data_IF_802929364959
#
_entry.id   IF_802929364959
#
_cell.length_a   1.000
_cell.length_b   1.000
_cell.length_c   1.000
_cell.angle_alpha   90.00
_cell.angle_beta   90.00
_cell.angle_gamma   90.00
#
_symmetry.space_group_name_H-M   'P 1'
#
loop_
_entity.id
_entity.type
_entity.pdbx_description
1 polymer ?
#
# COMPACT_ATOMS: atom_id res chain seq x y z
N UNK A 1 0.30 7.98 -6.96
CA UNK A 1 -1.26 7.36 -6.87
C UNK A 1 -2.08 7.24 -6.01
N UNK A 2 -3.20 7.79 -5.53
CA UNK A 2 -4.23 7.09 -4.11
C UNK A 2 -5.12 6.54 -5.50
N UNK A 3 -5.55 4.96 -5.63
CA UNK A 3 -6.40 4.22 -6.00
C UNK A 3 -7.59 3.31 -4.77
N UNK A 4 -8.72 3.17 -5.41
CA UNK A 4 -9.38 2.43 -3.74
C UNK A 4 -9.22 0.84 -4.44
N UNK A 5 -8.26 0.32 -5.35
CA UNK A 5 -7.89 -0.93 -5.58
C UNK A 5 -7.68 -2.01 -4.56
N UNK A 6 -8.81 -2.64 -3.80
CA UNK A 6 -9.29 -3.06 -2.81
C UNK A 6 -9.70 -4.73 -3.19
N UNK A 7 -9.83 -4.78 -4.35
CA UNK A 7 -9.51 -6.50 -5.14
C UNK A 7 -8.59 -7.06 -5.99
N UNK A 8 -8.40 -8.31 -6.23
CA UNK A 8 -7.30 -8.91 -6.97
C UNK A 8 -7.18 -8.09 -8.22
N UNK A 9 -8.34 -8.03 -9.10
CA UNK A 9 -8.22 -7.64 -10.20
C UNK A 9 -8.62 -6.14 -10.52
N UNK A 10 -8.99 -5.18 -9.46
CA UNK A 10 -8.39 -3.87 -9.04
C UNK A 10 -7.30 -3.26 -9.32
N UNK A 11 -6.72 -3.83 -8.21
CA UNK A 11 -5.02 -4.21 -7.89
C UNK A 11 -4.02 -4.68 -9.35
N UNK A 12 -4.39 -5.65 -9.80
CA UNK A 12 -3.87 -6.14 -10.93
C UNK A 12 -4.19 -5.24 -12.25
N UNK A 13 -4.86 -4.88 -12.46
CA UNK A 13 -5.45 -3.77 -13.71
C UNK A 13 -4.60 -2.12 -13.52
N UNK A 14 -4.89 -1.80 -12.18
CA UNK A 14 -4.02 -0.74 -11.41
C UNK A 14 -2.48 -1.06 -12.04
N UNK A 15 -2.08 -2.04 -11.70
CA UNK A 15 -0.67 -2.14 -11.51
C UNK A 15 -0.22 -2.38 -12.96
N UNK A 16 -0.82 -3.20 -13.73
CA UNK A 16 -0.42 -3.23 -15.11
C UNK A 16 -0.35 -1.56 -15.67
N UNK A 17 -1.47 -1.09 -15.22
CA UNK A 17 -1.31 0.35 -16.02
C UNK A 17 -0.32 1.25 -15.56
N UNK A 18 0.14 1.38 -14.84
CA UNK A 18 1.18 1.73 -14.11
C UNK A 18 2.14 1.26 -14.31
N UNK A 19 2.76 -0.03 -15.15
CA UNK A 19 3.49 -0.61 -15.64
C UNK A 19 3.96 0.46 -16.96
N UNK A 20 3.01 0.55 -17.51
CA UNK A 20 2.97 1.33 -19.03
C UNK A 20 3.51 2.48 -18.90
N UNK A 21 3.12 3.09 -17.87
CA UNK A 21 3.79 4.69 -17.63
C UNK A 21 5.12 4.48 -16.51
N UNK A 22 5.43 3.93 -16.11
CA UNK A 22 6.71 4.05 -15.59
C UNK A 22 7.92 4.24 -15.78
N UNK A 23 9.47 4.94 -15.82
CA UNK A 23 9.96 5.65 -16.27
C UNK A 23 11.12 4.07 -16.62
N UNK A 24 11.74 3.88 -17.79
CA UNK A 24 12.47 3.10 -18.25
C UNK A 24 13.88 2.30 -16.55
N UNK A 25 13.92 3.40 -15.65
CA UNK A 25 14.67 2.66 -14.67
C UNK A 25 14.19 2.49 -13.70
N UNK A 26 12.47 3.15 -13.62
CA UNK A 26 11.71 3.65 -12.25
C UNK A 26 11.37 2.14 -12.05
N UNK A 27 10.64 2.01 -10.77
CA UNK A 27 9.80 0.66 -10.27
C UNK A 27 8.70 1.26 -9.87
N UNK A 28 7.72 0.35 -9.82
CA UNK A 28 6.12 0.68 -8.99
C UNK A 28 6.14 -0.28 -7.60
N UNK A 29 5.99 1.68 -6.67
CA UNK A 29 6.32 1.59 -5.03
C UNK A 29 4.90 0.83 -4.65
N UNK A 30 4.14 -0.24 -4.77
CA UNK A 30 2.66 -0.65 -4.02
C UNK A 30 2.76 -0.56 -2.44
N UNK A 31 1.64 0.09 -2.12
CA UNK A 31 1.62 0.55 -0.50
C UNK A 31 -0.02 -0.24 -0.70
N UNK A 32 -0.34 -0.99 0.08
CA UNK A 32 -1.61 -1.82 0.49
C UNK A 32 -1.66 -2.54 1.93
N UNK A 33 -2.98 -2.37 2.12
CA UNK A 33 -3.14 -3.61 3.16
C UNK A 33 -4.26 -4.41 2.74
N UNK A 34 -5.19 -5.02 3.71
CA UNK A 34 -6.62 -5.59 2.82
C UNK A 34 -7.74 -5.33 4.56
N UNK A 35 -9.30 -5.20 4.24
CA UNK A 35 -9.65 -4.75 5.35
C UNK A 35 -10.19 -6.20 6.08
N UNK A 36 -10.20 -6.05 7.54
CA UNK A 36 -11.01 -7.44 8.18
C UNK A 36 -11.93 -7.78 8.20
N UNK A 37 -13.11 -8.33 8.70
CA UNK A 37 -14.25 -8.77 8.73
C UNK A 37 -14.57 -9.07 7.22
N UNK A 38 -13.89 -9.46 6.36
CA UNK A 38 -14.01 -8.97 5.30
C UNK A 38 -13.55 -10.53 4.30
N UNK A 39 -13.68 -10.20 3.01
CA UNK A 39 -12.66 -11.71 2.21
C UNK A 39 -11.78 -12.04 2.13
N UNK A 40 -11.57 -13.12 3.09
CA UNK A 40 -10.07 -13.15 3.44
C UNK A 40 -9.35 -13.95 2.31
N UNK A 41 -9.81 -14.64 1.34
CA UNK A 41 -9.76 -15.38 -0.09
C UNK A 41 -8.60 -14.83 -0.82
N UNK A 42 -9.11 -13.19 -0.71
CA UNK A 42 -8.14 -12.45 -2.21
C UNK A 42 -7.04 -12.14 -1.55
N UNK A 43 -6.61 -12.08 -0.07
CA UNK A 43 -5.65 -11.89 1.00
C UNK A 43 -4.06 -12.08 0.11
N UNK A 44 -4.06 -13.64 -0.01
CA UNK A 44 -3.20 -13.78 -0.58
C UNK A 44 -2.84 -13.49 -1.81
N UNK A 45 -4.17 -13.34 -2.63
CA UNK A 45 -4.10 -13.34 -4.28
C UNK A 45 -3.58 -11.93 -4.79
N UNK A 46 -4.00 -11.22 -3.59
CA UNK A 46 -3.41 -9.58 -3.61
C UNK A 46 -1.93 -9.28 -3.24
N UNK A 47 -1.73 -10.45 -2.36
CA UNK A 47 -0.21 -10.50 -2.32
C UNK A 47 0.67 -10.96 -3.16
N UNK A 48 0.05 -12.04 -3.90
CA UNK A 48 0.85 -12.49 -5.09
C UNK A 48 0.93 -11.45 -6.24
N UNK A 49 0.00 -10.56 -6.63
CA UNK A 49 -0.19 -10.02 -7.93
C UNK A 49 0.47 -8.58 -7.57
N UNK A 50 0.98 -8.04 -5.86
CA UNK A 50 1.68 -7.22 -5.75
C UNK A 50 2.96 -7.60 -5.79
N UNK A 51 3.25 -8.03 -5.53
CA UNK A 51 4.92 -8.90 -5.35
C UNK A 51 5.59 -9.00 -6.71
N UNK A 52 4.33 -8.84 -7.55
CA UNK A 52 4.85 -9.99 -9.31
C UNK A 52 5.11 -8.85 -10.05
N UNK A 53 4.36 -7.63 -9.54
CA UNK A 53 4.00 -6.47 -10.63
C UNK A 53 4.60 -5.25 -10.51
N UNK A 54 5.10 -5.39 -9.00
CA UNK A 54 5.77 -4.22 -8.14
C UNK A 54 6.95 -4.17 -8.17
N UNK A 55 8.02 -3.28 -8.03
CA UNK A 55 9.28 -3.19 -7.76
C UNK A 55 9.78 -3.14 -6.16
N UNK A 56 8.62 -2.79 -5.55
CA UNK A 56 8.71 -2.72 -3.98
C UNK A 56 7.46 -2.91 -3.52
N UNK A 57 6.70 -3.82 -3.52
CA UNK A 57 5.59 -4.17 -2.04
C UNK A 57 5.62 -3.82 -0.91
N UNK A 58 5.05 -2.89 0.01
CA UNK A 58 4.94 -2.49 1.17
C UNK A 58 3.81 -2.91 1.54
N UNK A 59 3.40 -3.95 2.47
CA UNK A 59 1.92 -4.46 3.18
C UNK A 59 2.03 -4.14 4.41
N UNK A 60 0.66 -3.39 4.82
CA UNK A 60 0.82 -2.95 5.65
C UNK A 60 -0.91 -2.96 6.18
N UNK A 61 -1.38 -1.99 6.82
CA UNK A 61 -2.51 -1.83 8.03
C UNK A 61 -3.48 -1.53 7.04
N UNK A 62 -4.57 -1.92 6.82
CA UNK A 62 -6.01 -0.68 6.39
C UNK A 62 -7.05 -0.79 7.83
N UNK A 63 -8.38 -1.15 7.19
CA UNK A 63 -9.86 -0.76 8.09
C UNK A 63 -9.66 -2.67 8.29
N UNK A 64 -8.78 -3.09 9.36
CA UNK A 64 -8.62 -3.74 10.39
C UNK A 64 -9.81 -4.64 11.02
N UNK A 65 -10.79 -3.89 11.81
CA UNK A 65 -11.63 -3.90 12.42
C UNK A 65 -11.60 -4.92 13.20
N UNK A 66 -12.41 -5.91 13.77
CA UNK A 66 -11.94 -6.34 14.70
C UNK A 66 -10.98 -7.77 14.83
N UNK A 67 -10.36 -7.53 13.29
CA UNK A 67 -9.25 -8.47 13.43
C UNK A 67 -8.01 -8.21 13.62
N UNK A 68 -7.21 -9.14 13.84
CA UNK A 68 -5.84 -8.71 14.26
C UNK A 68 -4.96 -8.21 12.89
N UNK A 69 -4.39 -7.07 12.98
CA UNK A 69 -3.58 -6.45 12.11
C UNK A 69 -2.42 -7.37 11.14
N UNK A 70 -1.71 -7.74 12.23
CA UNK A 70 -1.04 -9.19 11.86
C UNK A 70 -1.08 -10.22 11.41
N UNK A 71 -2.07 -10.69 11.53
CA UNK A 71 -3.05 -12.15 10.86
C UNK A 71 -3.50 -11.64 9.47
N UNK A 72 -4.14 -10.64 9.49
CA UNK A 72 -4.41 -10.02 7.68
C UNK A 72 -2.78 -9.96 6.80
N UNK A 73 -1.72 -9.25 7.62
CA UNK A 73 -0.50 -8.81 7.17
C UNK A 73 0.23 -10.49 6.89
N UNK A 74 -0.06 -11.46 7.54
CA UNK A 74 0.18 -12.75 7.32
C UNK A 74 -0.51 -13.50 6.44
N UNK A 75 -2.02 -13.36 6.44
CA UNK A 75 -2.36 -13.86 5.21
C UNK A 75 -2.31 -13.64 3.86
N UNK A 76 -2.02 -12.11 3.94
CA UNK A 76 -1.16 -11.33 2.85
C UNK A 76 -0.06 -12.01 1.87
N UNK A 77 1.33 -11.95 2.99
CA UNK A 77 2.28 -12.86 2.96
C UNK A 77 2.50 -13.89 2.07
N UNK A 78 0.94 -14.66 2.86
CA UNK A 78 1.56 -16.12 2.30
C UNK A 78 1.07 -16.34 0.73
N UNK A 79 0.91 -15.45 0.06
CA UNK A 79 0.78 -15.37 -1.47
C UNK A 79 1.53 -14.75 -2.45
N UNK A 80 3.04 -13.84 -1.48
CA UNK A 80 3.98 -13.13 -1.85
C UNK A 80 4.74 -14.14 -2.66
N UNK A 81 5.03 -13.84 -3.59
CA UNK A 81 6.10 -13.93 -4.46
C UNK A 81 7.32 -14.39 -4.20
N UNK A 82 8.21 -15.64 -4.38
CA UNK A 82 9.12 -15.92 -3.78
C UNK A 82 10.48 -15.20 -4.69
N UNK A 83 11.12 -14.20 -3.54
CA UNK A 83 12.57 -13.54 -3.63
C UNK A 83 12.06 -11.92 -3.94
N UNK A 84 10.96 -11.88 -4.22
CA UNK A 84 9.81 -10.48 -4.19
C UNK A 84 10.99 -9.44 -3.18
N UNK A 85 11.02 -8.13 -3.43
CA UNK A 85 11.41 -7.35 -2.88
C UNK A 85 10.03 -6.69 -1.76
N UNK A 86 10.17 -7.42 -0.93
CA UNK A 86 8.50 -6.99 0.11
C UNK A 86 9.24 -6.46 1.41
N UNK A 87 8.18 -5.26 2.02
CA UNK A 87 8.46 -4.89 3.26
C UNK A 87 7.33 -4.88 3.84
N UNK A 88 7.25 -5.26 5.03
CA UNK A 88 6.34 -4.76 6.08
C UNK A 88 6.03 -3.93 7.19
N UNK A 89 5.13 -2.66 7.04
CA UNK A 89 5.28 -2.09 8.23
C UNK A 89 4.03 -1.66 8.73
N UNK A 90 3.59 -2.20 9.45
CA UNK A 90 1.77 -2.12 9.57
C UNK A 90 1.32 -1.14 10.32
N UNK A 91 1.70 -0.36 10.31
CA UNK A 91 1.10 1.33 10.50
C UNK A 91 1.47 1.96 9.36
N UNK A 92 -0.10 2.21 8.68
CA UNK A 92 -0.26 2.62 7.38
C UNK A 92 0.44 4.24 6.90
N UNK A 93 0.02 5.24 8.17
CA UNK A 93 0.87 5.90 7.78
C UNK A 93 2.52 6.14 7.62
N UNK A 94 3.25 4.87 9.03
CA UNK A 94 4.60 4.98 8.37
C UNK A 94 4.87 4.27 7.00
N UNK A 95 4.21 2.87 6.56
CA UNK A 95 4.12 2.99 5.35
C UNK A 95 4.18 3.44 4.06
N UNK A 96 3.68 5.13 3.95
CA UNK A 96 3.32 5.83 3.35
C UNK A 96 4.47 6.18 3.66
N UNK A 97 5.06 7.19 4.36
CA UNK A 97 6.00 7.66 4.59
C UNK A 97 7.41 7.36 4.12
N UNK A 98 7.75 5.95 4.83
CA UNK A 98 8.54 5.20 3.99
C UNK A 98 8.72 5.14 2.78
N UNK A 99 7.22 4.77 2.14
CA UNK A 99 7.11 4.35 0.47
C UNK A 99 8.01 6.49 -0.30
N UNK A 100 7.20 7.01 0.29
CA UNK A 100 7.81 8.46 0.13
C UNK A 100 9.80 8.98 0.46
N UNK A 101 9.98 8.76 1.43
CA UNK A 101 10.90 8.74 2.04
C UNK A 101 12.31 7.71 1.67
N UNK A 102 11.70 6.86 0.49
CA UNK A 102 12.84 5.70 0.28
C UNK A 102 12.83 5.39 -1.06
N UNK A 103 11.64 6.39 -1.51
CA UNK A 103 11.42 6.43 -3.48
C UNK A 103 13.05 6.76 -4.23
N UNK A 104 13.18 6.16 -5.32
CA UNK A 104 14.00 6.80 -6.31
C UNK A 104 13.84 7.39 -7.37
N UNK A 105 14.59 8.40 -8.04
CA UNK A 105 14.28 9.40 -9.08
C UNK A 105 13.30 7.89 -10.30
N UNK A 106 12.17 8.51 -10.78
CA UNK A 106 10.96 7.92 -11.42
C UNK A 106 10.69 6.63 -10.91
N UNK A 107 10.75 6.68 -9.85
CA UNK A 107 9.76 5.20 -8.98
C UNK A 107 7.93 6.09 -9.35
N UNK A 108 7.35 5.49 -9.38
CA UNK A 108 5.76 5.34 -8.77
C UNK A 108 5.29 4.92 -7.70
N UNK A 109 4.98 5.70 -6.69
CA UNK A 109 4.19 5.22 -5.45
C UNK A 109 2.58 4.85 -5.97
N UNK A 110 1.82 3.90 -5.22
CA UNK A 110 0.72 3.00 -5.41
C UNK A 110 0.26 3.56 -4.00
N UNK A 111 -0.47 3.73 -3.63
CA UNK A 111 -1.35 3.89 -2.38
C UNK A 111 -2.88 3.26 -3.02
N UNK A 112 -2.73 1.54 -2.48
CA UNK A 112 -4.06 0.99 -3.26
C UNK A 112 -4.42 0.60 -1.72
N UNK A 113 -6.12 0.93 -1.97
CA UNK A 113 -6.97 0.23 -1.05
C UNK A 113 -8.26 0.96 -0.48
N UNK A 114 -7.93 2.53 0.12
CA UNK A 114 -8.14 3.24 0.54
C UNK A 114 -8.91 4.47 -0.42
N UNK A 115 -8.21 4.54 -1.23
CA UNK A 115 -8.57 5.90 -2.83
C UNK A 115 -9.53 7.01 -1.71
N UNK A 116 -10.39 7.64 -1.98
CA UNK A 116 -10.90 8.38 -0.99
C UNK A 116 -11.71 8.69 0.45
N UNK A 117 -11.15 7.40 1.05
CA UNK A 117 -11.62 7.28 2.15
C UNK A 117 -10.75 7.75 3.22
N UNK A 118 -11.21 8.75 4.13
CA UNK A 118 -10.60 9.86 5.41
C UNK A 118 -10.89 9.25 6.38
N UNK A 119 -10.86 7.61 7.09
CA UNK A 119 -10.91 6.88 8.19
C UNK A 119 -10.49 5.89 7.75
N UNK A 120 -9.60 5.53 9.72
CA UNK A 120 -9.26 3.84 9.88
C UNK A 120 -10.26 3.84 10.34
N UNK A 121 -10.42 2.44 10.08
CA UNK A 121 -11.63 1.54 11.37
C UNK A 121 -10.97 0.31 12.24
N UNK A 122 -10.65 -0.06 13.02
CA UNK A 122 -9.82 -0.77 14.06
C UNK A 122 -10.71 -1.43 14.96
N UNK A 123 -10.36 -2.08 16.19
CA UNK A 123 -11.34 -2.59 17.37
C UNK A 123 -11.71 -1.61 18.08
N UNK A 124 -11.18 -0.54 18.18
CA UNK A 124 -11.56 0.91 18.96
C UNK A 124 -12.54 1.55 18.08
N UNK A 125 -12.90 1.35 16.71
CA UNK A 125 -13.67 1.90 16.26
C UNK A 125 -13.24 2.74 14.85
N UNK A 126 -14.07 3.31 14.24
CA UNK A 126 -13.57 4.97 13.29
C UNK A 126 -13.18 5.64 13.90
N UNK A 127 -11.58 5.88 13.21
CA UNK A 127 -10.64 7.29 13.38
C UNK A 127 -10.72 8.07 12.04
N UNK A 128 -10.70 9.24 12.43
CA UNK A 128 -9.86 10.29 10.87
C UNK A 128 -8.94 9.69 10.26
N UNK A 129 -8.69 9.14 9.12
CA UNK A 129 -7.07 9.36 8.55
C UNK A 129 -7.23 9.38 7.32
N UNK A 130 -6.35 10.41 6.91
CA UNK A 130 -6.17 11.02 5.39
C UNK A 130 -4.71 10.64 5.05
N UNK A 131 -4.38 9.56 3.66
CA UNK A 131 -3.76 9.52 2.93
C UNK A 131 -3.10 10.66 1.99
N UNK A 132 -4.30 11.46 1.72
CA UNK A 132 -3.19 13.02 0.99
C UNK A 132 -2.76 13.76 2.25
N UNK A 133 -3.35 13.66 3.42
CA UNK A 133 -2.33 14.67 4.15
C UNK A 133 -1.46 13.88 4.88
N UNK A 134 -0.94 12.70 4.49
CA UNK A 134 0.21 12.32 4.90
C UNK A 134 0.80 12.18 4.07
N UNK A 135 0.72 12.11 2.55
CA UNK A 135 1.27 12.46 1.43
C UNK A 135 1.61 13.73 1.20
N UNK A 136 1.41 14.84 1.17
CA UNK A 136 1.44 16.58 1.15
C UNK A 136 2.50 16.23 2.36
N UNK A 137 2.06 16.17 3.90
CA UNK A 137 3.34 16.33 4.87
C UNK A 137 4.73 15.66 4.64
N UNK A 138 4.59 14.32 4.52
CA UNK A 138 5.95 13.68 3.85
C UNK A 138 6.62 14.48 2.82
N UNK A 139 6.24 14.97 1.38
CA UNK A 139 6.68 15.72 0.94
C UNK A 139 7.20 17.18 1.20
N UNK A 140 6.08 17.84 1.50
CA UNK A 140 6.76 19.23 2.32
C UNK A 140 7.69 18.79 3.51
N UNK A 141 7.99 17.44 4.39
CA UNK A 141 8.98 17.59 4.69
C UNK A 141 10.32 16.81 4.03
N UNK A 142 10.38 16.76 2.75
CA UNK A 142 11.80 16.16 2.22
C UNK A 142 12.07 17.13 1.75
N UNK A 143 10.84 18.26 1.03
CA UNK A 143 11.68 19.76 -0.05
C UNK A 143 11.99 21.02 1.13
N UNK A 144 11.38 20.96 2.18
CA UNK A 144 11.42 21.91 3.06
C UNK A 144 13.00 22.24 4.08
N UNK A 145 13.77 20.78 3.77
CA UNK A 145 14.91 20.62 4.40
C UNK A 145 15.65 21.49 3.78
N UNK A 146 15.75 21.92 2.49
CA UNK A 146 16.43 22.64 1.14
C UNK A 146 16.45 24.27 1.38
N UNK A 147 15.81 25.04 2.10
CA UNK A 147 15.63 26.19 2.46
C UNK A 147 16.24 26.80 3.71
#
# INVERSE_FOLDING_TARGET
FIDYAHTPDALENVLETLLRFKAPHGRIVAVFGCGGDRDRTKRPIMGRIATTLAGLTIITGDNSRSENPRAIICDILRGAAEGADCKVIERRENAIRYAITHHRPGDIILLAGKGHEDYEIDADGKRPFSEKAIVYQAISGLYGKDQ
#
